data_IF_803012255677
#
_entry.id   IF_803012255677
#
_cell.length_a   1.000
_cell.length_b   1.000
_cell.length_c   1.000
_cell.angle_alpha   90.00
_cell.angle_beta   90.00
_cell.angle_gamma   90.00
#
_symmetry.space_group_name_H-M   'P 1'
#
loop_
_entity.id
_entity.type
_entity.pdbx_description
1 polymer ?
#
# COMPACT_ATOMS: atom_id res chain seq x y z
N UNK A 1 17.00 5.01 13.10
CA UNK A 1 17.37 6.22 13.77
C UNK A 1 15.88 7.35 13.50
N UNK A 2 16.44 8.76 13.91
CA UNK A 2 14.84 9.23 14.05
C UNK A 2 15.31 9.96 12.63
N UNK A 3 13.51 9.70 11.80
CA UNK A 3 13.53 9.96 10.61
C UNK A 3 13.72 11.47 10.47
N UNK A 4 14.12 12.61 9.28
CA UNK A 4 14.37 13.71 8.98
C UNK A 4 12.35 14.22 8.44
N UNK A 5 11.52 14.15 9.53
CA UNK A 5 9.95 14.71 8.96
C UNK A 5 10.14 15.85 8.31
N UNK A 6 10.89 16.60 8.83
CA UNK A 6 10.91 18.43 8.29
C UNK A 6 11.10 17.94 6.92
N UNK A 7 12.14 17.45 5.85
CA UNK A 7 12.86 17.32 4.83
C UNK A 7 12.30 16.37 4.20
N UNK A 8 11.72 15.50 4.47
CA UNK A 8 10.35 14.46 4.05
C UNK A 8 9.25 15.42 3.89
N UNK A 9 8.27 15.64 4.23
CA UNK A 9 7.09 16.17 4.20
C UNK A 9 7.53 17.54 3.36
N UNK A 10 8.26 18.57 3.56
CA UNK A 10 8.26 19.42 2.22
C UNK A 10 8.88 19.07 0.91
N UNK A 11 9.33 18.09 0.88
CA UNK A 11 9.91 17.33 -0.71
C UNK A 11 8.55 16.67 -1.38
N UNK A 12 8.12 15.94 -0.02
CA UNK A 12 6.61 15.42 -0.64
C UNK A 12 5.73 16.21 -1.20
N UNK A 13 5.47 17.38 -0.57
CA UNK A 13 4.70 18.52 -0.79
C UNK A 13 4.95 19.03 -2.48
N UNK A 14 6.46 18.91 -2.75
CA UNK A 14 6.58 19.19 -4.17
C UNK A 14 6.10 18.35 -5.55
N UNK A 15 5.69 16.98 -5.01
CA UNK A 15 5.53 16.14 -5.42
C UNK A 15 4.21 15.58 -5.70
N UNK A 16 3.31 16.20 -4.67
CA UNK A 16 2.02 15.50 -4.14
C UNK A 16 1.07 16.28 -5.16
N UNK A 17 1.53 17.50 -5.50
CA UNK A 17 0.34 17.99 -6.57
C UNK A 17 0.47 17.62 -8.23
N UNK A 18 1.09 16.68 -8.35
CA UNK A 18 1.01 15.75 -9.35
C UNK A 18 1.67 13.80 -9.08
N UNK A 19 0.73 13.69 -7.90
CA UNK A 19 0.58 12.28 -7.18
C UNK A 19 0.47 11.07 -8.50
N UNK A 20 -0.78 11.37 -9.30
CA UNK A 20 -1.22 10.58 -10.37
C UNK A 20 -0.04 10.19 -11.23
N UNK A 21 0.73 11.23 -11.79
CA UNK A 21 1.34 10.98 -12.73
C UNK A 21 2.82 10.58 -11.82
N UNK A 22 3.50 10.60 -10.67
CA UNK A 22 4.50 10.07 -10.37
C UNK A 22 4.14 8.48 -9.65
N UNK A 23 2.94 8.37 -9.39
CA UNK A 23 2.55 7.13 -9.10
C UNK A 23 2.75 6.10 -10.30
N UNK A 24 2.66 6.36 -11.29
CA UNK A 24 2.22 6.13 -12.98
C UNK A 24 4.09 5.71 -13.45
N UNK A 25 4.59 6.64 -13.43
CA UNK A 25 6.21 7.12 -13.36
C UNK A 25 6.99 5.90 -12.54
N UNK A 26 6.55 5.55 -11.68
CA UNK A 26 6.78 4.53 -10.42
C UNK A 26 7.08 3.10 -10.91
N UNK A 27 5.72 2.88 -11.07
CA UNK A 27 5.69 1.87 -11.77
C UNK A 27 6.18 1.71 -13.64
N UNK A 28 6.32 2.55 -14.22
CA UNK A 28 6.94 2.40 -15.50
C UNK A 28 8.17 2.21 -15.14
N UNK A 29 9.11 3.37 -13.75
CA UNK A 29 9.95 3.02 -13.80
C UNK A 29 10.77 1.79 -13.67
N UNK A 30 10.25 0.67 -12.30
CA UNK A 30 9.98 -0.60 -11.99
C UNK A 30 10.13 -1.33 -12.44
N UNK A 31 9.08 -1.10 -13.68
CA UNK A 31 9.03 -2.50 -15.03
C UNK A 31 10.29 -2.03 -16.01
N UNK A 32 10.91 -1.16 -16.47
CA UNK A 32 11.85 -0.62 -17.17
C UNK A 32 12.90 -1.46 -16.37
N UNK A 33 13.16 -0.97 -15.51
CA UNK A 33 14.77 -1.40 -14.61
C UNK A 33 14.57 -2.94 -13.67
N UNK A 34 13.35 -3.42 -13.82
CA UNK A 34 13.02 -4.83 -12.90
C UNK A 34 12.14 -5.42 -13.70
N UNK A 35 12.14 -6.05 -15.23
CA UNK A 35 11.40 -6.41 -16.12
C UNK A 35 10.25 -7.85 -15.08
N UNK A 36 11.25 -8.64 -14.23
CA UNK A 36 10.79 -9.93 -13.42
C UNK A 36 10.00 -9.53 -12.36
N UNK A 37 9.53 -8.05 -12.12
CA UNK A 37 8.72 -7.50 -11.46
C UNK A 37 6.85 -7.52 -11.70
N UNK A 38 7.31 -7.66 -13.18
CA UNK A 38 6.00 -7.51 -13.69
C UNK A 38 4.55 -8.73 -13.60
N UNK A 39 5.04 -9.76 -13.10
CA UNK A 39 4.06 -11.07 -13.11
C UNK A 39 3.64 -10.73 -11.65
N UNK A 40 4.39 -10.13 -10.42
CA UNK A 40 3.67 -9.52 -9.25
C UNK A 40 2.60 -9.02 -9.71
N UNK A 41 2.05 -8.52 -10.30
CA UNK A 41 1.41 -7.26 -11.13
C UNK A 41 0.47 -7.76 -12.18
N UNK A 42 0.27 -8.93 -12.45
CA UNK A 42 -0.29 -9.52 -13.84
C UNK A 42 -1.68 -9.34 -13.45
N UNK A 43 -2.45 -9.88 -12.23
CA UNK A 43 -3.75 -10.02 -11.64
C UNK A 43 -4.50 -8.56 -11.06
N UNK A 44 -3.39 -7.30 -11.31
CA UNK A 44 -3.56 -6.33 -10.77
C UNK A 44 -4.18 -5.48 -11.20
N UNK A 45 -5.34 -4.53 -10.86
CA UNK A 45 -6.09 -3.57 -11.06
C UNK A 45 -4.52 -2.40 -11.09
N UNK A 46 -4.10 -2.16 -12.26
CA UNK A 46 -2.81 -0.83 -11.96
C UNK A 46 -3.16 0.48 -11.48
N UNK A 47 -4.15 0.44 -12.36
CA UNK A 47 -5.02 2.47 -11.52
C UNK A 47 -5.00 2.31 -9.74
N UNK A 48 -5.74 1.50 -9.60
CA UNK A 48 -6.28 0.98 -7.99
C UNK A 48 -5.12 0.74 -7.20
N UNK A 49 -4.07 -0.06 -8.00
CA UNK A 49 -2.44 0.55 -7.47
C UNK A 49 -2.01 1.59 -7.30
N UNK A 50 -1.96 2.28 -8.00
CA UNK A 50 -1.18 3.70 -8.11
C UNK A 50 -2.18 4.15 -6.80
N UNK A 51 -3.38 4.69 -6.93
CA UNK A 51 -3.78 4.84 -5.70
C UNK A 51 -3.63 4.65 -4.18
N UNK A 52 -3.41 3.29 -4.27
CA UNK A 52 -2.72 2.50 -3.31
C UNK A 52 -1.40 3.10 -2.91
N UNK A 53 -0.67 3.48 -3.94
CA UNK A 53 1.04 3.62 -3.85
C UNK A 53 1.02 5.27 -2.84
N UNK A 54 -0.30 5.98 -4.07
CA UNK A 54 0.10 7.55 -3.45
C UNK A 54 -0.86 7.34 -1.91
N UNK A 55 -1.47 6.81 -1.52
CA UNK A 55 -2.38 6.70 0.00
C UNK A 55 -1.31 6.14 0.79
N UNK A 56 -0.39 5.25 0.31
CA UNK A 56 0.73 4.93 1.87
C UNK A 56 1.57 6.09 1.96
N UNK A 57 1.96 6.67 0.72
CA UNK A 57 3.14 7.57 0.75
C UNK A 57 2.57 8.64 1.23
N UNK A 58 1.14 9.64 1.50
CA UNK A 58 0.46 10.47 2.47
C UNK A 58 0.43 9.84 3.86
N UNK A 59 -0.09 8.62 4.12
CA UNK A 59 0.36 7.89 5.59
C UNK A 59 1.19 8.19 6.03
N UNK A 60 2.41 7.31 5.35
CA UNK A 60 3.73 8.13 5.88
C UNK A 60 4.54 9.13 6.23
N UNK A 61 4.12 9.97 5.13
CA UNK A 61 4.70 11.20 5.28
C UNK A 61 4.01 11.88 6.81
N UNK A 62 2.52 12.23 6.48
CA UNK A 62 1.76 12.81 7.70
C UNK A 62 2.07 11.80 8.85
N UNK A 63 2.36 10.73 8.92
CA UNK A 63 2.70 10.18 10.30
C UNK A 63 4.23 10.06 11.00
N UNK A 64 5.11 10.21 10.30
CA UNK A 64 6.34 10.61 10.31
C UNK A 64 6.45 10.64 12.03
N UNK A 65 6.38 11.79 12.67
CA UNK A 65 6.12 12.30 13.40
C UNK A 65 5.24 11.26 14.93
N UNK A 66 4.71 10.55 14.35
CA UNK A 66 4.05 8.99 15.53
C UNK A 66 4.70 8.03 15.42
N UNK A 67 5.75 7.88 15.60
CA UNK A 67 6.66 6.73 15.39
C UNK A 67 6.49 5.16 15.98
N UNK A 68 5.62 5.27 16.75
CA UNK A 68 5.19 4.58 17.70
C UNK A 68 3.82 3.45 16.41
N UNK A 69 2.62 4.51 16.46
CA UNK A 69 1.99 4.39 15.44
C UNK A 69 2.42 3.89 14.44
N UNK A 70 3.17 4.67 13.78
CA UNK A 70 3.69 4.17 12.51
C UNK A 70 4.29 2.70 12.06
N UNK A 71 5.35 2.65 13.15
CA UNK A 71 5.75 1.01 13.36
C UNK A 71 4.61 0.12 13.22
N UNK A 72 3.80 0.29 14.30
CA UNK A 72 2.72 -0.85 13.85
C UNK A 72 2.07 -0.89 13.13
N UNK A 73 1.78 -0.24 12.27
CA UNK A 73 1.15 -0.13 10.91
C UNK A 73 2.27 -0.63 9.90
N UNK A 74 3.13 -0.35 9.96
CA UNK A 74 4.30 -1.05 8.98
C UNK A 74 4.46 -2.43 9.27
N UNK A 75 4.98 -2.74 10.42
CA UNK A 75 4.93 -4.55 10.38
C UNK A 75 3.50 -5.20 10.14
N UNK A 76 2.02 -4.37 10.56
CA UNK A 76 1.05 -4.94 10.21
C UNK A 76 0.58 -4.88 8.57
N UNK A 77 1.18 -3.99 7.62
CA UNK A 77 1.34 -3.83 6.45
C UNK A 77 2.50 -5.22 5.69
N UNK A 78 3.82 -5.13 6.03
CA UNK A 78 4.83 -6.24 6.21
C UNK A 78 4.02 -7.32 6.30
N UNK A 79 3.07 -7.85 6.97
CA UNK A 79 2.39 -9.27 7.32
C UNK A 79 1.36 -9.47 6.01
N UNK A 80 0.83 -8.62 5.77
CA UNK A 80 -0.41 -8.32 4.64
C UNK A 80 0.74 -8.78 3.76
N UNK A 81 1.96 -8.08 3.42
CA UNK A 81 2.43 -8.29 1.83
C UNK A 81 3.46 -9.74 1.96
N UNK A 82 3.81 -10.19 2.98
CA UNK A 82 3.97 -11.49 3.09
C UNK A 82 3.24 -12.63 2.71
N UNK A 83 1.66 -12.04 2.62
CA UNK A 83 0.54 -13.11 2.25
C UNK A 83 0.44 -12.94 0.60
N UNK A 84 0.77 -11.56 0.02
CA UNK A 84 0.69 -11.47 -1.45
C UNK A 84 2.58 -11.86 -1.95
N UNK A 85 2.82 -12.88 -1.47
CA UNK A 85 4.32 -13.36 -1.73
C UNK A 85 5.84 -12.20 -2.00
N UNK A 86 5.10 -11.24 -1.38
CA UNK A 86 6.73 -10.04 -1.53
C UNK A 86 7.64 -10.82 -0.45
N UNK A 87 8.69 -10.87 -1.44
CA UNK A 87 10.41 -11.14 -0.27
C UNK A 87 11.09 -10.28 -0.18
N UNK A 88 12.25 -10.80 0.86
CA UNK A 88 13.01 -9.51 1.38
C UNK A 88 13.93 -9.20 -0.11
N UNK A 89 14.34 -9.87 -1.44
CA UNK A 89 14.69 -9.57 -3.00
C UNK A 89 13.80 -8.51 -3.33
N UNK A 90 12.49 -8.43 -3.00
CA UNK A 90 12.06 -7.08 -3.65
C UNK A 90 11.96 -6.06 -3.03
N UNK A 91 12.15 -5.51 -1.75
CA UNK A 91 12.38 -4.33 -1.18
C UNK A 91 13.51 -3.36 -1.88
N UNK A 92 14.84 -3.82 -1.81
CA UNK A 92 15.82 -3.22 -2.93
C UNK A 92 15.50 -2.57 -4.47
N UNK A 93 14.32 -3.58 -5.24
CA UNK A 93 14.19 -3.39 -6.63
C UNK A 93 13.02 -1.81 -6.59
N UNK A 94 12.00 -2.29 -5.33
CA UNK A 94 11.19 -1.12 -5.18
C UNK A 94 11.76 0.43 -4.90
N UNK A 95 12.73 -0.08 -3.77
CA UNK A 95 13.32 1.12 -3.02
C UNK A 95 14.05 1.89 -3.88
N UNK A 96 14.84 1.71 -5.05
CA UNK A 96 15.82 2.01 -6.19
C UNK A 96 14.48 2.22 -7.26
N UNK A 97 13.47 1.82 -7.37
CA UNK A 97 12.55 2.49 -8.68
C UNK A 97 11.57 3.88 -7.79
N UNK A 98 11.51 3.97 -7.03
CA UNK A 98 10.91 4.44 -5.70
C UNK A 98 12.09 5.90 -6.02
N UNK A 99 13.35 5.86 -5.16
CA UNK A 99 14.16 6.83 -5.12
C UNK A 99 14.36 7.70 -6.50
N UNK A 100 14.28 6.86 -7.36
CA UNK A 100 14.45 7.34 -9.28
C UNK A 100 13.74 8.14 -9.11
N UNK A 101 12.36 7.57 -8.90
CA UNK A 101 10.67 8.59 -9.66
C UNK A 101 11.14 9.86 -8.53
N UNK A 102 11.21 9.79 -7.69
CA UNK A 102 11.61 11.03 -6.69
C UNK A 102 12.07 11.98 -7.31
N UNK A 103 13.50 11.49 -7.70
CA UNK A 103 14.82 12.01 -8.06
C UNK A 103 14.06 13.08 -9.53
N UNK A 104 13.17 12.21 -10.56
CA UNK A 104 12.84 13.15 -11.79
C UNK A 104 12.21 14.06 -11.34
N UNK A 105 11.09 13.94 -10.66
CA UNK A 105 10.39 14.57 -10.11
C UNK A 105 10.47 16.01 -8.84
N UNK A 106 11.30 15.89 -8.35
CA UNK A 106 12.39 16.73 -7.09
C UNK A 106 13.39 18.01 -8.20
N UNK A 107 13.74 16.94 -9.17
CA UNK A 107 14.83 17.77 -10.15
C UNK A 107 15.88 18.25 -9.23
N UNK A 108 15.85 19.81 -9.36
CA UNK A 108 17.02 20.52 -8.54
C UNK A 108 16.55 20.43 -7.17
N UNK A 109 15.26 20.25 -6.69
CA UNK A 109 15.12 20.05 -5.05
C UNK A 109 15.55 18.61 -4.63
N UNK A 110 16.11 18.08 -5.61
CA UNK A 110 16.43 16.68 -4.90
C UNK A 110 18.25 16.93 -5.08
N UNK A 111 18.43 17.56 -3.40
CA UNK A 111 19.42 17.90 -3.10
C UNK A 111 20.54 16.31 -2.06
N UNK A 112 21.39 16.66 -1.87
CA UNK A 112 22.09 15.03 -1.14
C UNK A 112 21.41 14.59 0.33
N UNK A 113 20.43 16.13 1.06
CA UNK A 113 19.79 15.59 2.06
C UNK A 113 18.81 15.13 1.76
N UNK A 114 17.74 15.74 1.06
CA UNK A 114 17.01 15.28 0.43
C UNK A 114 16.63 13.79 0.34
N UNK A 115 17.97 13.28 -0.71
CA UNK A 115 17.83 11.96 -1.18
C UNK A 115 18.31 10.88 -0.06
N UNK A 116 19.34 11.46 1.31
CA UNK A 116 19.57 10.84 2.29
C UNK A 116 18.48 10.74 3.04
N UNK A 117 17.52 11.78 2.84
CA UNK A 117 16.51 11.52 4.10
C UNK A 117 15.17 10.36 3.77
N UNK A 118 15.19 10.37 2.03
CA UNK A 118 14.05 9.71 1.58
C UNK A 118 15.19 7.72 1.62
N UNK A 119 16.40 7.94 1.73
CA UNK A 119 16.74 6.76 1.43
C UNK A 119 16.63 6.15 2.89
N UNK A 120 16.63 6.87 3.68
CA UNK A 120 16.70 6.26 5.38
C UNK A 120 15.42 5.94 5.83
N UNK A 121 14.55 6.74 4.90
CA UNK A 121 12.75 6.35 5.18
C UNK A 121 12.58 5.18 5.06
N UNK A 122 12.97 4.95 3.55
CA UNK A 122 12.79 3.87 2.66
C UNK A 122 13.43 2.52 3.48
N UNK A 123 14.91 2.56 3.76
CA UNK A 123 14.95 1.38 4.95
C UNK A 123 14.65 1.33 6.04
N UNK A 124 14.22 2.00 6.71
CA UNK A 124 13.18 1.96 7.86
C UNK A 124 11.64 0.85 7.52
N UNK A 125 11.10 2.21 6.55
CA UNK A 125 10.27 1.50 6.47
C UNK A 125 10.07 0.14 5.77
N UNK A 126 11.05 -0.71 5.11
CA UNK A 126 11.58 -1.90 4.59
C UNK A 126 11.71 -2.70 5.85
N UNK A 127 13.04 -2.74 6.79
CA UNK A 127 12.70 -2.71 7.86
C UNK A 127 11.90 -2.95 8.94
N UNK A 128 10.63 -1.98 8.74
CA UNK A 128 9.69 -2.55 9.59
C UNK A 128 8.60 -4.03 9.15
N UNK A 129 8.46 -3.39 7.54
CA UNK A 129 7.83 -4.31 6.66
C UNK A 129 8.54 -5.43 6.98
N UNK A 130 9.44 -6.08 7.02
CA UNK A 130 10.13 -7.56 6.71
C UNK A 130 9.99 -7.87 8.57
N UNK A 131 10.31 -6.98 9.51
CA UNK A 131 9.89 -7.46 10.40
C UNK A 131 8.47 -8.02 11.30
N UNK A 132 7.49 -7.65 10.12
CA UNK A 132 5.78 -7.86 10.32
C UNK A 132 5.99 -9.00 9.13
N UNK A 133 6.61 -9.02 8.44
CA UNK A 133 6.64 -10.40 7.52
C UNK A 133 6.99 -11.67 8.32
N UNK A 134 7.96 -11.70 9.28
CA UNK A 134 9.01 -12.81 9.75
C UNK A 134 7.82 -13.14 10.81
N UNK A 135 7.08 -12.26 11.18
CA UNK A 135 6.41 -12.33 12.58
C UNK A 135 5.05 -13.61 12.19
N UNK A 136 4.43 -12.75 10.67
CA UNK A 136 3.31 -13.73 10.62
C UNK A 136 4.18 -14.94 9.81
N UNK A 137 5.15 -15.23 9.61
CA UNK A 137 5.75 -16.71 9.09
C UNK A 137 6.35 -17.36 10.16
N UNK A 138 6.58 -17.07 11.57
CA UNK A 138 6.47 -17.61 13.12
C UNK A 138 5.59 -17.81 13.60
N UNK A 139 4.65 -17.02 13.39
CA UNK A 139 2.85 -17.41 13.82
C UNK A 139 2.52 -19.03 13.23
N UNK A 140 2.46 -18.85 12.06
CA UNK A 140 2.00 -20.24 11.14
C UNK A 140 2.98 -21.25 10.87
N UNK A 141 3.90 -21.33 11.55
CA UNK A 141 4.94 -22.25 11.82
C UNK A 141 4.92 -22.53 13.33
N UNK A 142 4.73 -22.00 13.94
CA UNK A 142 4.17 -22.53 15.36
C UNK A 142 2.62 -22.95 15.90
N UNK A 143 1.61 -22.88 14.95
CA UNK A 143 0.04 -23.07 14.39
C UNK A 143 0.15 -24.69 13.91
N UNK A 144 0.90 -24.76 12.89
CA UNK A 144 0.96 -25.92 11.71
C UNK A 144 1.89 -26.89 13.05
N UNK A 145 2.83 -26.31 14.57
CA UNK A 145 3.45 -27.52 14.58
C UNK A 145 2.04 -28.23 15.84
N UNK A 146 1.49 -27.42 16.25
CA UNK A 146 0.43 -27.81 17.73
C UNK A 146 -0.77 -28.47 16.82
N UNK A 147 -0.73 -28.71 15.88
CA UNK A 147 -1.73 -29.59 15.08
C UNK A 147 -1.96 -31.29 14.65
N UNK A 148 -0.33 -31.23 15.01
CA UNK A 148 -0.18 -32.95 14.25
C UNK A 148 -0.30 -33.91 15.71
N UNK A 149 -1.31 -34.67 15.26
CA UNK A 149 -1.48 -35.58 16.68
C UNK A 149 -0.74 -36.51 17.23
N UNK A 150 -0.41 -36.63 18.41
CA UNK A 150 0.92 -37.13 19.01
C UNK A 150 0.36 -39.17 18.52
N UNK A 151 1.45 -39.59 17.68
CA UNK A 151 0.71 -41.00 17.42
C UNK A 151 1.64 -42.09 17.83
N UNK A 152 1.09 -42.50 19.28
CA UNK A 152 1.87 -43.00 19.84
C UNK A 152 0.93 -44.06 20.55
N UNK A 153 0.76 -45.60 20.02
CA UNK A 153 0.31 -46.31 20.89
C UNK A 153 -0.60 -47.31 19.93
N UNK A 154 0.35 -48.21 19.28
CA UNK A 154 -0.63 -50.06 18.77
C UNK A 154 -1.76 -50.26 18.74
N UNK A 155 -2.69 -50.67 17.44
CA UNK A 155 -1.69 -52.09 17.44
C UNK A 155 -2.38 -52.60 15.78
N UNK A 156 -2.08 -53.51 15.01
CA UNK A 156 -2.46 -54.33 14.05
C UNK A 156 -3.87 -53.98 12.98
N UNK A 157 -3.97 -53.75 11.65
CA UNK A 157 -4.51 -54.84 11.15
C UNK A 157 -4.19 -54.70 9.98
N UNK A 158 -4.44 -55.58 8.45
CA UNK A 158 -3.91 -55.53 7.27
C UNK A 158 -4.50 -54.85 5.75
N UNK A 159 -3.47 -54.76 4.86
CA UNK A 159 -3.57 -54.66 3.75
C UNK A 159 -4.52 -54.56 3.00
N UNK A 160 -4.95 -53.23 2.09
CA UNK A 160 -4.43 -53.25 0.81
C UNK A 160 -4.52 -52.02 -0.13
N UNK A 161 -3.61 -51.52 -0.83
CA UNK A 161 -3.14 -50.71 -1.51
C UNK A 161 -4.27 -50.00 -3.15
N UNK A 162 -4.48 -49.13 -3.15
CA UNK A 162 -3.92 -48.26 -4.68
C UNK A 162 -4.50 -46.62 -4.27
N UNK A 163 -4.01 -45.89 -5.57
CA UNK A 163 -3.63 -44.40 -4.71
C UNK A 163 -4.33 -43.57 -6.06
N UNK A 164 -3.84 -42.02 -5.40
CA UNK A 164 -4.46 -40.83 -5.78
C UNK A 164 -5.79 -40.05 -5.64
N UNK A 165 -5.90 -38.94 -4.90
CA UNK A 165 -6.14 -37.96 -5.25
C UNK A 165 -5.66 -36.96 -4.51
N UNK A 166 -4.13 -36.11 -4.76
CA UNK A 166 -4.15 -34.63 -3.94
C UNK A 166 -4.93 -34.07 -4.25
N UNK A 167 -6.00 -33.11 -4.14
CA UNK A 167 -6.76 -32.36 -4.42
C UNK A 167 -6.95 -31.31 -3.16
N UNK A 168 -5.83 -30.39 -2.39
CA UNK A 168 -6.15 -30.10 -1.26
C UNK A 168 -7.39 -28.76 -2.13
N UNK A 169 -8.54 -28.68 -1.46
CA UNK A 169 -9.66 -28.09 -1.71
C UNK A 169 -9.90 -26.91 -1.29
N UNK A 170 -9.58 -26.13 -2.59
CA UNK A 170 -9.60 -24.56 -2.37
C UNK A 170 -10.96 -24.13 -2.15
N UNK A 171 -11.81 -24.25 -1.30
CA UNK A 171 -12.72 -24.23 -0.68
C UNK A 171 -12.56 -23.50 0.77
N UNK A 172 -10.93 -24.00 1.52
CA UNK A 172 -10.16 -23.78 3.07
C UNK A 172 -10.33 -21.99 2.62
N UNK A 173 -9.45 -21.74 1.60
CA UNK A 173 -8.26 -20.90 1.52
C UNK A 173 -9.61 -19.76 0.91
N UNK A 174 -11.09 -20.06 0.78
CA UNK A 174 -11.59 -19.01 0.57
C UNK A 174 -12.80 -18.74 1.93
N UNK A 175 -12.22 -19.08 3.12
CA UNK A 175 -12.84 -18.81 4.08
C UNK A 175 -11.85 -17.50 4.87
N UNK A 176 -11.11 -17.43 4.61
CA UNK A 176 -9.69 -16.21 5.54
C UNK A 176 -10.19 -14.65 4.93
N UNK A 177 -10.78 -14.75 3.68
CA UNK A 177 -11.07 -13.55 3.06
C UNK A 177 -11.98 -12.57 3.51
N UNK A 178 -12.70 -12.75 4.74
CA UNK A 178 -13.58 -11.96 5.16
C UNK A 178 -13.43 -10.81 6.01
N UNK A 179 -12.37 -10.94 7.17
CA UNK A 179 -11.69 -10.07 7.45
C UNK A 179 -10.97 -9.06 7.64
N UNK A 180 -11.23 -8.86 6.37
CA UNK A 180 -10.30 -7.13 5.75
C UNK A 180 -11.51 -6.44 4.90
N UNK A 181 -12.77 -6.01 5.99
CA UNK A 181 -13.52 -4.51 5.83
C UNK A 181 -13.88 -4.32 7.03
N UNK A 182 -12.69 -4.42 8.01
CA UNK A 182 -13.67 -4.02 9.67
C UNK A 182 -12.18 -2.87 10.29
N UNK A 183 -11.35 -2.83 9.37
CA UNK A 183 -9.94 -2.15 10.39
C UNK A 183 -9.52 -0.64 9.66
N UNK A 184 -10.54 0.30 8.85
CA UNK A 184 -10.07 1.46 8.10
C UNK A 184 -11.41 2.28 7.85
N UNK A 185 -12.38 2.03 9.19
CA UNK A 185 -13.66 2.58 8.66
C UNK A 185 -13.74 3.00 10.10
N UNK A 186 -13.05 3.60 10.94
CA UNK A 186 -13.71 5.01 12.11
C UNK A 186 -12.56 5.39 12.49
N UNK A 187 -12.20 6.87 12.70
CA UNK A 187 -10.85 7.31 12.93
C UNK A 187 -10.77 9.18 12.47
N UNK A 188 -11.11 9.30 11.54
CA UNK A 188 -10.71 10.69 11.00
C UNK A 188 -11.88 11.05 9.53
N UNK A 189 -12.87 11.30 10.05
CA UNK A 189 -13.45 11.92 8.89
C UNK A 189 -14.85 12.20 9.66
N UNK A 190 -15.24 13.00 10.93
CA UNK A 190 -16.23 13.82 11.32
C UNK A 190 -15.75 14.99 12.35
N UNK A 191 -14.90 15.78 11.26
CA UNK A 191 -15.13 17.62 11.60
C UNK A 191 -15.03 17.77 10.11
N UNK A 192 -16.26 18.74 9.53
CA UNK A 192 -16.52 19.11 8.60
C UNK A 192 -17.34 18.65 7.09
N UNK A 193 -18.25 17.60 7.29
CA UNK A 193 -19.54 18.29 6.60
C UNK A 193 -20.58 17.91 7.86
N UNK A 194 -21.52 18.93 7.84
CA UNK A 194 -22.14 19.37 8.84
C UNK A 194 -23.23 20.87 8.44
N UNK A 195 -23.55 20.85 7.42
CA UNK A 195 -25.36 21.42 7.05
C UNK A 195 -26.12 21.20 5.98
N UNK A 196 -27.53 21.31 5.91
CA UNK A 196 -28.20 20.80 4.68
C UNK A 196 -28.82 19.47 4.56
N UNK A 197 -29.81 18.72 5.31
CA UNK A 197 -29.81 17.78 5.18
C UNK A 197 -32.13 18.89 4.81
N UNK A 198 -31.63 18.63 3.75
CA UNK A 198 -33.76 18.74 3.49
C UNK A 198 -34.37 20.23 3.94
N UNK A 199 -35.03 20.92 2.96
CA UNK A 199 -36.12 21.61 2.86
C UNK A 199 -36.72 21.34 1.52
N UNK A 200 -37.94 20.54 1.46
CA UNK A 200 -38.78 20.63 0.82
C UNK A 200 -39.40 21.22 -0.81
N UNK A 201 -39.35 20.57 -1.58
CA UNK A 201 -39.75 20.97 -2.91
C UNK A 201 -40.82 22.72 -2.70
N UNK A 202 -41.12 22.56 -4.52
CA UNK A 202 -41.70 24.16 -5.05
C UNK A 202 -41.26 25.40 -5.10
N UNK A 203 -40.77 25.74 -6.06
CA UNK A 203 -40.79 26.49 -6.79
C UNK A 203 -40.70 27.22 -8.01
N UNK A 204 -41.43 26.73 -9.38
CA UNK A 204 -41.65 27.57 -10.78
C UNK A 204 -39.99 28.37 -10.90
N UNK A 205 -39.72 27.82 -12.44
CA UNK A 205 -39.54 28.54 -13.34
C UNK A 205 -39.47 29.70 -13.66
N UNK A 206 -38.42 30.65 -13.12
CA UNK A 206 -38.49 31.63 -13.87
C UNK A 206 -36.70 32.40 -13.91
N UNK A 207 -36.15 32.72 -15.40
CA UNK A 207 -35.39 33.23 -15.66
C UNK A 207 -34.56 34.09 -15.08
N UNK A 208 -33.47 34.25 -15.12
CA UNK A 208 -32.12 35.32 -15.46
C UNK A 208 -31.16 35.04 -16.52
N UNK A 209 -31.28 35.69 -17.06
CA UNK A 209 -29.97 35.76 -18.63
C UNK A 209 -29.12 37.01 -17.57
N UNK A 210 -28.05 36.31 -17.96
CA UNK A 210 -26.31 36.94 -17.75
C UNK A 210 -25.24 36.45 -18.67
N UNK A 211 -24.59 37.61 -19.86
CA UNK A 211 -24.42 37.14 -20.98
C UNK A 211 -22.53 37.30 -19.90
N UNK A 212 -22.18 35.65 -20.67
CA UNK A 212 -20.49 35.69 -20.67
C UNK A 212 -19.69 36.43 -21.83
N UNK A 213 -18.93 37.39 -21.39
CA UNK A 213 -18.05 37.49 -21.65
C UNK A 213 -16.57 37.38 -21.71
N UNK A 214 -15.82 37.25 -22.47
CA UNK A 214 -14.33 36.06 -22.93
C UNK A 214 -14.01 37.31 -23.37
N UNK A 215 -12.75 38.27 -22.45
CA UNK A 215 -11.87 38.85 -23.67
C UNK A 215 -10.63 37.97 -23.52
N UNK A 216 -10.51 37.32 -24.95
CA UNK A 216 -8.64 36.91 -25.41
C UNK A 216 -7.98 37.77 -25.43
N UNK A 217 -6.54 38.79 -24.55
CA UNK A 217 -5.72 38.95 -25.00
C UNK A 217 -4.79 38.36 -25.23
N UNK A 218 -4.48 37.90 -26.90
CA UNK A 218 -3.16 37.79 -26.88
C UNK A 218 -2.02 38.93 -27.64
N UNK A 219 -0.93 38.71 -27.12
CA UNK A 219 0.54 39.63 -27.80
C UNK A 219 1.04 39.72 -26.84
N UNK A 220 2.08 39.71 -27.60
CA UNK A 220 3.14 39.48 -28.44
C UNK A 220 4.46 38.82 -27.59
#
# INVERSE_FOLDING_TARGET
MPLNADVLEKSFNLVEPRANEFAASFYETLFTDSPEAKPLFANTDMEKQQQKLIMSLVYVVTNLRYPEELTKVLREMGEKHATYGAKAEHYPIVGAALLKTLEAYLGADWTPEVKQAWTDAYEEISYLMLEGAKRHETTLASEESLQKPNEQSLESESVQSEPKSSGTNWTVVAIIATCAIGLLGLGILLMSWGNASQNNNNQSLERMNVPVNINFTAAR
#
